data_IF_137123143350
#
_entry.id   IF_137123143350
#
_cell.length_a   1.000
_cell.length_b   1.000
_cell.length_c   1.000
_cell.angle_alpha   90.00
_cell.angle_beta   90.00
_cell.angle_gamma   90.00
#
_symmetry.space_group_name_H-M   'P 1'
#
loop_
_entity.id
_entity.type
_entity.pdbx_description
1 polymer ?
#
# COMPACT_ATOMS: atom_id res chain seq x y z
N UNK A 1 -23.33 -33.40 28.92
CA UNK A 1 -23.93 -33.58 27.69
C UNK A 1 -23.27 -31.52 27.90
N UNK A 2 -23.19 -30.94 29.03
CA UNK A 2 -23.16 -29.65 29.07
C UNK A 2 -21.25 -29.39 28.68
N UNK A 3 -20.32 -30.23 29.14
CA UNK A 3 -19.11 -30.29 29.10
C UNK A 3 -18.43 -30.36 27.56
N UNK A 4 -18.59 -31.05 26.72
CA UNK A 4 -18.80 -31.14 25.43
C UNK A 4 -18.70 -29.89 24.30
N UNK A 5 -20.14 -29.04 24.63
CA UNK A 5 -20.37 -27.70 24.00
C UNK A 5 -18.96 -26.42 24.38
N UNK A 6 -18.53 -26.51 25.98
CA UNK A 6 -18.10 -26.04 26.16
C UNK A 6 -16.80 -26.27 25.60
N UNK A 7 -16.00 -27.55 25.52
CA UNK A 7 -14.69 -27.44 25.12
C UNK A 7 -14.49 -27.04 23.15
N UNK A 8 -15.91 -27.37 22.52
CA UNK A 8 -15.99 -27.03 21.23
C UNK A 8 -15.75 -25.67 21.23
N UNK A 9 -16.88 -24.60 22.05
CA UNK A 9 -16.97 -23.69 21.84
C UNK A 9 -15.72 -22.70 22.07
N UNK A 10 -14.60 -23.60 23.13
CA UNK A 10 -13.05 -22.76 22.64
C UNK A 10 -12.61 -23.01 22.20
N UNK A 11 -12.96 -24.31 21.27
CA UNK A 11 -11.71 -24.79 20.20
C UNK A 11 -12.05 -23.26 19.04
N UNK A 12 -13.57 -23.42 19.30
CA UNK A 12 -13.73 -22.72 17.71
C UNK A 12 -12.94 -21.06 17.80
N UNK A 13 -13.61 -20.92 19.37
CA UNK A 13 -12.57 -19.15 19.71
C UNK A 13 -10.79 -18.92 19.40
N UNK A 14 -10.63 -20.19 19.85
CA UNK A 14 -8.80 -20.38 19.72
C UNK A 14 -8.68 -20.20 17.91
N UNK A 15 -9.03 -21.01 17.44
CA UNK A 15 -8.94 -21.34 15.53
C UNK A 15 -9.43 -19.57 14.82
N UNK A 16 -10.60 -19.26 15.76
CA UNK A 16 -10.71 -17.87 15.29
C UNK A 16 -9.86 -17.13 15.59
N UNK A 17 -9.71 -16.58 16.76
CA UNK A 17 -7.95 -16.03 17.34
C UNK A 17 -6.92 -16.32 16.20
N UNK A 18 -6.45 -17.46 15.93
CA UNK A 18 -5.37 -17.65 15.16
C UNK A 18 -5.80 -17.20 13.73
N UNK A 19 -6.90 -17.79 12.93
CA UNK A 19 -7.31 -16.77 11.51
C UNK A 19 -7.04 -15.35 11.78
N UNK A 20 -7.35 -14.77 12.54
CA UNK A 20 -7.75 -13.38 12.58
C UNK A 20 -6.00 -12.60 13.04
N UNK A 21 -5.05 -13.30 13.45
CA UNK A 21 -3.59 -13.02 13.93
C UNK A 21 -3.27 -13.50 12.59
N UNK A 22 -3.34 -14.49 11.89
CA UNK A 22 -2.84 -14.45 10.14
C UNK A 22 -2.84 -13.47 9.76
N UNK A 23 -4.68 -13.06 9.34
CA UNK A 23 -4.96 -11.68 8.62
C UNK A 23 -4.14 -10.78 8.77
N UNK A 24 -4.28 -10.68 9.98
CA UNK A 24 -3.98 -9.01 10.71
C UNK A 24 -2.40 -9.17 10.34
N UNK A 25 -1.57 -10.11 10.34
CA UNK A 25 -0.03 -10.30 10.26
C UNK A 25 -0.10 -10.02 8.94
N UNK A 26 -0.80 -10.57 7.73
CA UNK A 26 -0.45 -11.06 6.10
C UNK A 26 -0.57 -9.07 5.74
N UNK A 27 -1.73 -8.74 6.56
CA UNK A 27 -1.75 -7.44 6.02
C UNK A 27 -1.00 -6.50 6.71
N UNK A 28 -0.46 -6.66 7.89
CA UNK A 28 0.70 -5.60 8.12
C UNK A 28 2.07 -5.62 7.42
N UNK A 29 2.30 -7.06 7.11
CA UNK A 29 3.33 -7.10 5.84
C UNK A 29 2.99 -6.27 4.46
N UNK A 30 1.80 -6.47 4.29
CA UNK A 30 1.48 -6.27 3.11
C UNK A 30 2.16 -4.85 3.20
N UNK A 31 1.34 -3.71 4.17
CA UNK A 31 1.56 -2.34 4.13
C UNK A 31 3.20 -2.08 4.28
N UNK A 32 4.11 -2.96 5.24
CA UNK A 32 5.47 -2.47 5.09
C UNK A 32 6.36 -2.78 3.77
N UNK A 33 5.63 -3.97 2.82
CA UNK A 33 5.90 -4.10 1.05
C UNK A 33 5.70 -2.66 0.86
N UNK A 34 4.84 -2.29 0.63
CA UNK A 34 4.17 -0.97 0.25
C UNK A 34 5.50 -0.24 0.99
N UNK A 35 5.80 0.50 1.75
CA UNK A 35 6.00 1.21 2.35
C UNK A 35 7.64 0.65 1.55
N UNK A 36 8.03 -0.23 1.62
CA UNK A 36 9.76 -0.25 1.22
C UNK A 36 9.70 -0.28 -0.52
N UNK A 37 8.41 -0.29 -1.23
CA UNK A 37 8.15 -0.16 -2.63
C UNK A 37 8.15 1.33 -2.74
N UNK A 38 7.20 1.69 -2.31
CA UNK A 38 7.28 3.34 -2.30
C UNK A 38 8.03 4.32 -2.03
N UNK A 39 9.19 3.80 -1.02
CA UNK A 39 10.65 4.41 -0.86
C UNK A 39 11.10 4.44 -1.79
N UNK A 40 11.96 3.00 -2.45
CA UNK A 40 12.50 2.26 -3.53
C UNK A 40 12.21 3.76 -4.55
N UNK A 41 10.58 3.66 -4.87
CA UNK A 41 10.20 4.39 -6.26
C UNK A 41 10.68 5.92 -6.47
N UNK A 42 10.42 6.04 -4.60
CA UNK A 42 10.86 7.56 -4.47
C UNK A 42 11.82 7.66 -4.21
N UNK A 43 13.19 7.08 -4.30
CA UNK A 43 14.74 7.18 -3.53
C UNK A 43 15.20 7.23 -5.28
N UNK A 44 14.79 6.15 -5.83
CA UNK A 44 15.62 6.47 -7.26
C UNK A 44 14.78 6.05 -8.63
N UNK A 45 13.40 6.56 -8.65
CA UNK A 45 12.71 7.13 -9.63
C UNK A 45 11.96 8.70 -9.40
N UNK A 46 12.22 9.25 -8.44
CA UNK A 46 11.32 10.64 -7.98
C UNK A 46 9.85 10.28 -7.83
N UNK A 47 9.57 9.56 -7.54
CA UNK A 47 7.87 9.13 -8.03
C UNK A 47 7.24 9.41 -6.44
N UNK A 48 6.27 9.51 -6.36
CA UNK A 48 5.43 9.71 -5.56
C UNK A 48 4.39 8.10 -5.35
N UNK A 49 4.77 7.31 -6.09
CA UNK A 49 3.69 6.65 -6.04
C UNK A 49 4.01 5.23 -6.21
N UNK A 50 3.46 4.50 -5.83
CA UNK A 50 4.37 2.35 -6.23
C UNK A 50 4.19 2.32 -7.70
N UNK A 51 5.30 2.32 -8.14
CA UNK A 51 5.15 1.39 -9.86
C UNK A 51 6.00 0.12 -9.81
N UNK A 52 5.66 -1.09 -10.44
CA UNK A 52 5.63 -2.04 -10.42
C UNK A 52 5.34 -2.88 -11.71
N UNK A 53 6.59 -2.65 -12.62
CA UNK A 53 5.73 -3.33 -14.08
C UNK A 53 5.09 -2.16 -14.55
N UNK A 54 3.84 -2.51 -15.19
CA UNK A 54 2.85 -1.83 -16.02
C UNK A 54 1.50 -1.82 -14.61
N UNK A 55 1.71 -1.97 -13.11
CA UNK A 55 0.67 -1.65 -12.31
C UNK A 55 1.25 -0.13 -11.61
N UNK A 56 0.67 0.47 -11.44
CA UNK A 56 0.36 1.65 -10.36
C UNK A 56 -0.33 1.36 -9.41
N UNK A 57 0.11 2.44 -8.29
CA UNK A 57 -0.30 2.21 -6.75
C UNK A 57 -0.40 3.17 -6.76
N UNK A 58 -1.28 4.14 -6.03
CA UNK A 58 -1.42 5.57 -5.27
C UNK A 58 -2.82 5.74 -4.39
N UNK A 59 -2.70 6.88 -4.00
CA UNK A 59 -3.62 7.43 -3.28
C UNK A 59 -4.10 8.76 -3.56
N UNK A 60 -5.70 8.73 -3.41
CA UNK A 60 -6.23 10.16 -4.20
C UNK A 60 -6.13 10.83 -2.69
N UNK A 61 -5.78 12.12 -3.18
CA UNK A 61 -5.51 12.88 -2.18
C UNK A 61 -6.41 14.38 -2.00
N UNK A 62 -7.00 14.77 -3.13
CA UNK A 62 -7.65 15.55 -3.45
C UNK A 62 -9.33 15.21 -3.59
N UNK A 63 -10.24 16.29 -3.66
CA UNK A 63 -11.89 16.07 -3.89
C UNK A 63 -12.34 16.44 -5.12
N UNK A 64 -11.37 16.52 -5.76
CA UNK A 64 -11.49 16.85 -7.59
C UNK A 64 -12.60 16.04 -8.25
N UNK A 65 -12.21 14.45 -8.05
CA UNK A 65 -13.09 13.71 -8.48
C UNK A 65 -13.99 13.06 -7.45
N UNK A 66 -14.66 13.78 -6.71
CA UNK A 66 -15.68 13.31 -5.52
C UNK A 66 -16.90 13.75 -6.50
N UNK A 67 -17.91 12.87 -6.43
CA UNK A 67 -18.33 11.34 -6.16
C UNK A 67 -17.80 10.47 -6.08
N UNK A 68 -17.12 9.84 -7.19
CA UNK A 68 -16.72 8.71 -8.21
C UNK A 68 -15.26 8.49 -7.88
N UNK A 69 -14.41 9.44 -7.45
CA UNK A 69 -13.28 9.31 -6.41
C UNK A 69 -13.39 10.06 -5.37
N UNK A 70 -13.31 9.36 -3.98
CA UNK A 70 -13.29 10.23 -2.81
C UNK A 70 -12.19 10.04 -2.54
N UNK A 71 -11.89 11.25 -1.34
CA UNK A 71 -10.81 11.29 -1.14
C UNK A 71 -10.20 10.21 -0.18
N UNK A 72 -8.79 10.42 -0.08
CA UNK A 72 -7.82 8.80 1.12
C UNK A 72 -8.80 7.29 -0.24
N UNK A 73 -9.16 7.10 -1.68
CA UNK A 73 -9.22 5.95 -1.89
C UNK A 73 -7.74 5.64 -2.58
N UNK A 74 -7.66 4.01 -2.16
CA UNK A 74 -6.54 3.54 -2.88
C UNK A 74 -6.80 3.45 -4.13
N UNK A 75 -6.20 3.66 -5.02
CA UNK A 75 -6.56 3.46 -6.41
C UNK A 75 -4.99 2.18 -7.37
N UNK A 76 -5.34 1.71 -7.75
CA UNK A 76 -4.76 0.20 -8.96
C UNK A 76 -5.25 0.70 -10.02
N UNK A 77 -4.07 0.74 -10.50
CA UNK A 77 -3.98 1.12 -12.36
C UNK A 77 -3.06 0.39 -13.28
N UNK A 78 -3.43 0.14 -13.95
CA UNK A 78 -2.14 -0.85 -14.99
C UNK A 78 -2.31 0.43 -16.14
N UNK A 79 -0.94 0.18 -17.03
CA UNK A 79 -0.90 1.01 -18.09
C UNK A 79 -1.80 0.80 -18.92
N UNK A 80 -2.10 2.30 -19.41
CA UNK A 80 -3.32 2.35 -20.30
C UNK A 80 -2.76 2.61 -21.88
N UNK A 81 -3.43 1.16 -22.50
CA UNK A 81 -3.15 0.96 -23.97
C UNK A 81 -4.13 1.77 -25.22
N UNK A 82 -4.87 1.79 -24.74
CA UNK A 82 -5.99 2.46 -25.83
C UNK A 82 -6.88 3.56 -24.89
N UNK A 83 -7.08 4.91 -25.29
CA UNK A 83 -7.08 5.88 -25.02
C UNK A 83 -8.72 5.75 -24.98
N UNK A 84 -9.60 6.28 -24.59
CA UNK A 84 -11.02 6.63 -24.50
C UNK A 84 -11.84 7.87 -24.13
N UNK A 85 -12.35 8.53 -25.22
CA UNK A 85 -13.12 9.58 -24.22
C UNK A 85 -13.85 9.16 -23.05
N UNK A 86 -14.19 9.87 -21.88
CA UNK A 86 -15.03 9.81 -20.98
C UNK A 86 -14.62 9.07 -19.88
N UNK A 87 -13.23 7.81 -19.89
CA UNK A 87 -12.32 7.22 -18.82
C UNK A 87 -12.06 7.97 -18.37
N UNK A 88 -11.86 7.48 -17.02
CA UNK A 88 -10.69 8.56 -15.77
C UNK A 88 -9.48 7.66 -16.03
N UNK A 89 -8.39 8.61 -16.24
CA UNK A 89 -6.84 8.23 -16.65
C UNK A 89 -5.99 9.01 -15.36
N UNK A 90 -4.72 8.27 -15.00
CA UNK A 90 -4.22 8.82 -14.45
C UNK A 90 -3.33 9.23 -15.14
N UNK A 91 -2.38 10.41 -15.09
CA UNK A 91 -1.47 11.09 -15.39
C UNK A 91 -0.62 11.85 -14.13
N UNK A 92 0.68 11.94 -14.61
CA UNK A 92 1.98 12.20 -13.65
C UNK A 92 2.10 13.64 -13.85
N UNK A 93 1.88 14.31 -12.83
CA UNK A 93 2.02 16.07 -12.38
C UNK A 93 2.79 16.08 -11.09
N UNK A 94 4.12 16.77 -11.47
CA UNK A 94 4.59 16.71 -10.21
C UNK A 94 5.42 15.73 -9.11
N UNK A 95 6.10 14.60 -10.25
CA UNK A 95 5.62 12.92 -9.81
C UNK A 95 4.84 12.31 -8.86
N UNK A 96 3.85 13.13 -9.20
CA UNK A 96 2.16 12.53 -8.78
C UNK A 96 1.46 11.99 -9.20
N UNK A 97 0.71 10.47 -9.43
CA UNK A 97 -0.33 10.45 -10.41
C UNK A 97 -1.23 11.41 -10.01
N UNK A 98 -2.53 11.86 -10.88
CA UNK A 98 -3.83 13.00 -10.48
C UNK A 98 -4.73 12.20 -11.55
N UNK A 99 -5.70 12.25 -11.14
CA UNK A 99 -6.76 11.36 -11.63
C UNK A 99 -7.83 11.90 -11.93
N UNK A 100 -8.24 12.34 -13.30
CA UNK A 100 -9.15 13.22 -14.38
C UNK A 100 -9.80 12.25 -15.34
N UNK A 101 -10.96 12.49 -15.56
CA UNK A 101 -11.57 12.70 -17.09
C UNK A 101 -11.47 13.02 -18.68
N UNK A 102 -10.66 11.61 -19.10
CA UNK A 102 -10.73 12.08 -20.29
C UNK A 102 -11.21 12.98 -21.47
N UNK A 103 -11.97 14.09 -21.35
CA UNK A 103 -13.00 15.03 -21.89
C UNK A 103 -12.39 15.22 -23.61
N UNK A 104 -11.62 15.27 -23.77
CA UNK A 104 -11.33 15.22 -25.49
C UNK A 104 -10.34 14.41 -25.97
N UNK A 105 -10.02 14.26 -27.18
CA UNK A 105 -8.66 13.78 -27.90
C UNK A 105 -8.98 15.08 -28.80
N UNK A 106 -7.56 15.50 -29.07
CA UNK A 106 -7.68 16.57 -30.34
C UNK A 106 -5.93 15.97 -31.16
N UNK A 107 -6.88 16.09 -32.16
CA UNK A 107 -5.47 15.56 -33.57
C UNK A 107 -5.08 17.04 -33.79
N UNK A 108 -4.00 17.87 -33.51
CA UNK A 108 -4.00 19.05 -34.98
C UNK A 108 -2.63 18.53 -34.96
N UNK A 109 -1.79 19.13 -36.36
CA UNK A 109 -0.61 19.14 -37.07
C UNK A 109 -0.04 17.80 -36.86
N UNK A 110 -0.59 16.61 -37.16
CA UNK A 110 -0.46 15.31 -36.58
C UNK A 110 0.41 14.79 -35.49
N UNK A 111 0.37 15.79 -34.39
CA UNK A 111 -0.07 15.66 -32.75
C UNK A 111 -1.49 15.57 -32.26
N UNK A 112 -1.35 14.40 -31.77
CA UNK A 112 -2.03 14.16 -30.66
C UNK A 112 -1.94 14.50 -29.05
N UNK A 113 -3.18 15.30 -28.66
CA UNK A 113 -3.12 15.96 -27.20
C UNK A 113 -4.42 15.52 -26.40
N UNK A 114 -4.47 15.46 -24.97
CA UNK A 114 -5.45 15.01 -24.29
C UNK A 114 -5.67 16.11 -23.10
N UNK A 115 -7.18 16.02 -23.75
CA UNK A 115 -7.41 17.51 -22.38
C UNK A 115 -8.77 16.51 -21.31
N UNK A 116 -8.24 17.06 -20.20
CA UNK A 116 -8.93 16.07 -18.96
C UNK A 116 -9.49 17.32 -18.07
N UNK A 117 -10.71 16.50 -17.36
CA UNK A 117 -11.64 17.14 -16.64
C UNK A 117 -11.75 16.72 -15.23
N UNK A 118 -11.41 17.44 -14.32
CA UNK A 118 -12.04 16.74 -12.62
C UNK A 118 -13.49 16.85 -12.79
N UNK A 119 -14.08 16.08 -12.08
CA UNK A 119 -15.55 15.98 -11.86
C UNK A 119 -16.09 16.90 -11.36
N UNK A 120 -15.83 18.00 -10.42
CA UNK A 120 -16.18 19.00 -9.72
C UNK A 120 -15.63 20.04 -10.23
N UNK A 121 -15.28 19.86 -11.40
CA UNK A 121 -15.09 21.32 -11.93
C UNK A 121 -16.08 21.37 -13.53
N UNK A 122 -15.97 23.08 -13.51
CA UNK A 122 -17.43 23.39 -14.64
C UNK A 122 -16.75 23.20 -16.21
N UNK A 123 -15.09 23.30 -15.77
CA UNK A 123 -14.02 23.13 -17.21
C UNK A 123 -13.16 22.68 -17.10
N UNK A 124 -12.59 22.57 -18.47
CA UNK A 124 -11.48 21.23 -19.23
C UNK A 124 -10.40 21.96 -18.40
N UNK A 125 -9.65 21.20 -17.79
CA UNK A 125 -8.23 21.26 -17.68
C UNK A 125 -7.40 21.66 -18.75
N UNK A 126 -7.04 23.45 -18.62
CA UNK A 126 -5.75 24.39 -19.22
C UNK A 126 -4.36 23.60 -19.71
N UNK A 127 -4.38 22.57 -18.64
CA UNK A 127 -2.74 22.01 -19.51
C UNK A 127 -3.49 20.82 -20.52
N UNK A 128 -2.84 20.38 -21.46
CA UNK A 128 -3.46 19.70 -22.36
C UNK A 128 -1.94 18.57 -22.11
N UNK A 129 -2.48 17.28 -21.84
CA UNK A 129 -1.62 15.97 -22.09
C UNK A 129 -1.07 15.85 -23.16
N UNK A 130 0.30 14.80 -23.01
CA UNK A 130 0.51 14.18 -23.95
C UNK A 130 0.59 12.51 -23.75
N UNK A 131 0.70 11.90 -24.35
CA UNK A 131 0.25 10.22 -24.37
C UNK A 131 1.49 9.63 -23.23
N UNK A 132 2.65 10.56 -23.05
CA UNK A 132 3.82 10.15 -22.38
C UNK A 132 3.34 10.30 -20.66
N UNK A 133 2.40 11.73 -20.97
CA UNK A 133 2.58 11.75 -18.97
C UNK A 133 1.28 10.92 -18.60
N UNK A 134 0.26 10.31 -19.47
CA UNK A 134 -1.12 9.78 -19.08
C UNK A 134 0.19 8.09 -18.77
N UNK A 135 -0.05 8.09 -17.51
CA UNK A 135 0.34 6.54 -16.72
C UNK A 135 -0.36 5.85 -16.78
N UNK A 136 -1.81 5.42 -16.35
CA UNK A 136 -2.61 4.37 -16.08
C UNK A 136 -4.34 4.62 -16.40
N UNK A 137 -5.13 3.39 -16.65
CA UNK A 137 -6.25 3.51 -16.40
C UNK A 137 -6.47 2.85 -15.21
N UNK A 138 -7.81 3.38 -14.63
CA UNK A 138 -8.05 3.11 -13.19
C UNK A 138 -8.89 0.90 -13.40
N UNK A 139 -8.41 -0.26 -12.49
CA UNK A 139 -8.40 -0.91 -12.76
C UNK A 139 -9.28 -1.09 -11.51
N UNK A 140 -8.54 -1.06 -9.86
CA UNK A 140 -9.69 -0.69 -8.87
C UNK A 140 -9.73 0.45 -7.83
N UNK A 141 -10.74 0.54 -7.64
CA UNK A 141 -10.81 1.93 -6.12
C UNK A 141 -11.23 0.73 -4.97
N UNK A 142 -10.82 1.29 -3.99
CA UNK A 142 -10.35 0.73 -2.46
C UNK A 142 -11.25 2.46 -1.74
N UNK A 143 -12.19 2.45 -1.51
CA UNK A 143 -12.44 3.78 -0.81
C UNK A 143 -11.76 3.73 0.81
N UNK A 144 -11.21 4.90 1.19
CA UNK A 144 -11.19 4.91 2.93
C UNK A 144 -9.53 4.53 3.21
N UNK A 145 -9.40 3.20 3.00
CA UNK A 145 -8.34 2.40 3.30
C UNK A 145 -7.39 3.10 2.37
N UNK A 146 -7.09 4.61 2.06
CA UNK A 146 -5.94 4.84 1.44
C UNK A 146 -5.43 5.85 2.47
N UNK A 147 -6.26 6.49 3.39
CA UNK A 147 -5.76 7.34 3.81
C UNK A 147 -4.57 6.09 5.44
N UNK A 148 -4.81 5.13 5.40
CA UNK A 148 -3.91 4.62 6.13
C UNK A 148 -2.49 4.15 5.17
N UNK A 149 -2.61 3.50 3.71
CA UNK A 149 -1.58 4.02 2.83
C UNK A 149 -0.90 4.93 3.03
N UNK A 150 -1.48 6.37 2.95
CA UNK A 150 -0.94 7.32 2.80
C UNK A 150 0.41 7.60 4.12
N UNK A 151 -0.04 6.85 5.26
CA UNK A 151 0.85 7.19 6.45
C UNK A 151 2.02 5.98 6.40
N UNK A 152 2.25 5.09 5.16
CA UNK A 152 3.12 4.79 4.75
C UNK A 152 3.57 5.04 3.63
N UNK A 153 3.18 6.15 2.86
CA UNK A 153 4.20 7.17 2.16
C UNK A 153 4.94 8.20 2.87
N UNK A 154 5.03 8.19 3.97
CA UNK A 154 6.29 8.68 4.81
C UNK A 154 7.53 8.24 5.12
N UNK A 155 8.16 8.84 5.12
CA UNK A 155 9.64 8.45 5.27
C UNK A 155 10.39 8.22 6.58
N UNK A 156 9.61 9.04 7.42
CA UNK A 156 9.21 9.27 8.60
C UNK A 156 8.72 7.54 9.45
N UNK A 157 7.64 7.37 8.57
CA UNK A 157 7.53 6.06 8.98
C UNK A 157 7.96 5.07 8.91
N UNK A 158 9.01 4.77 7.94
CA UNK A 158 10.05 4.03 7.25
C UNK A 158 11.26 4.01 8.34
N UNK A 159 11.61 5.50 8.75
CA UNK A 159 12.23 5.13 9.68
C UNK A 159 11.94 4.38 11.21
N UNK A 160 10.21 4.77 11.44
CA UNK A 160 10.08 4.30 12.93
C UNK A 160 9.45 2.30 12.26
N UNK A 161 9.84 2.23 11.20
CA UNK A 161 9.67 0.63 11.50
C UNK A 161 10.64 0.07 11.33
N UNK A 162 12.06 0.59 10.74
CA UNK A 162 13.34 0.35 10.82
C UNK A 162 13.47 -0.32 12.41
N UNK A 163 13.65 1.43 13.47
CA UNK A 163 13.38 1.01 14.47
C UNK A 163 12.64 0.05 15.75
N UNK A 164 11.33 0.17 15.10
CA UNK A 164 10.71 -1.12 15.81
C UNK A 164 11.25 -2.64 15.61
N UNK A 165 11.76 -2.64 13.93
CA UNK A 165 11.98 -4.15 14.06
C UNK A 165 13.52 -3.97 14.46
N UNK A 166 14.63 -3.49 14.42
CA UNK A 166 16.11 -3.53 15.18
C UNK A 166 15.55 -3.69 16.91
N UNK A 167 14.60 -3.18 17.42
CA UNK A 167 14.50 -3.27 18.83
C UNK A 167 13.77 -4.88 18.65
N UNK A 168 13.16 -4.84 17.92
CA UNK A 168 12.23 -6.72 18.27
C UNK A 168 13.38 -7.30 18.14
N UNK A 169 14.07 -7.50 16.95
CA UNK A 169 15.67 -8.41 16.83
C UNK A 169 16.20 -8.52 17.73
N UNK A 170 17.04 -7.72 18.38
CA UNK A 170 17.76 -7.16 19.68
C UNK A 170 17.38 -8.13 20.65
N UNK A 171 15.56 -7.67 21.54
CA UNK A 171 15.24 -8.59 22.02
C UNK A 171 14.72 -9.94 21.38
N UNK A 172 14.91 -10.30 20.96
CA UNK A 172 14.97 -11.59 20.04
C UNK A 172 16.07 -12.46 20.66
N UNK A 173 17.22 -11.72 20.10
CA UNK A 173 18.29 -12.36 20.38
C UNK A 173 19.05 -12.42 21.83
N UNK A 174 18.62 -11.47 22.57
CA UNK A 174 18.75 -11.20 24.16
C UNK A 174 17.99 -12.34 25.02
N UNK A 175 16.80 -12.85 24.53
CA UNK A 175 15.62 -13.85 25.15
C UNK A 175 16.42 -15.12 24.85
N UNK A 176 17.47 -15.51 23.38
CA UNK A 176 17.68 -16.64 23.04
C UNK A 176 19.01 -16.95 23.47
N UNK A 177 19.52 -15.50 24.31
CA UNK A 177 20.88 -15.44 24.84
C UNK A 177 20.89 -16.36 26.23
N UNK A 178 19.68 -15.69 26.89
CA UNK A 178 19.25 -15.98 28.34
C UNK A 178 18.74 -17.67 28.57
N UNK A 179 18.30 -18.33 27.41
CA UNK A 179 17.30 -19.45 27.09
C UNK A 179 18.82 -20.09 26.85
N UNK A 180 20.10 -19.97 26.08
CA UNK A 180 21.14 -21.14 25.83
C UNK A 180 21.90 -21.04 27.37
N UNK A 181 22.17 -19.34 28.11
CA UNK A 181 22.86 -19.18 29.37
C UNK A 181 21.76 -20.54 30.27
N UNK A 182 20.41 -20.18 30.49
CA UNK A 182 19.39 -21.08 31.83
C UNK A 182 19.95 -23.34 31.04
N UNK A 183 20.18 -23.42 29.86
CA UNK A 183 19.82 -24.75 29.50
C UNK A 183 21.36 -24.84 30.12
N UNK A 184 22.79 -24.40 29.13
CA UNK A 184 23.92 -24.74 30.36
C UNK A 184 24.41 -24.80 31.62
N UNK A 185 23.59 -24.23 32.41
CA UNK A 185 23.24 -23.99 34.11
C UNK A 185 22.84 -25.28 34.70
N UNK A 186 21.88 -25.69 33.87
CA UNK A 186 21.30 -26.92 33.94
C UNK A 186 22.20 -28.33 33.46
N UNK A 187 22.15 -28.19 32.29
CA UNK A 187 23.48 -29.61 32.40
C UNK A 187 24.49 -29.38 33.41
N UNK A 188 25.57 -27.80 33.76
CA UNK A 188 26.21 -28.42 34.54
C UNK A 188 25.90 -28.60 35.78
N UNK A 189 24.58 -28.50 36.17
CA UNK A 189 24.41 -28.97 37.50
C UNK A 189 23.95 -29.91 37.59
N UNK A 190 23.59 -30.58 36.62
CA UNK A 190 23.27 -32.10 36.74
C UNK A 190 24.77 -33.06 36.39
N UNK A 191 25.68 -32.68 35.51
CA UNK A 191 27.29 -33.27 35.69
C UNK A 191 27.32 -32.91 36.65
N UNK A 192 27.12 -32.48 37.67
CA UNK A 192 27.93 -32.11 38.74
C UNK A 192 27.29 -33.49 40.28
N UNK A 193 26.27 -33.41 39.67
CA UNK A 193 25.48 -34.98 40.86
C UNK A 193 25.83 -36.18 40.66
N UNK A 194 26.74 -36.71 39.48
CA UNK A 194 26.95 -37.82 39.11
C UNK A 194 28.63 -37.36 39.18
#
# INVERSE_FOLDING_TARGET
MKTKNLWERNKIRTWGAKILKCIGTFFLCSLILYNILYVANNVFRNKKYVQIFDIYISTEKEKSMEPIIKKNTLIIGIKCKDLKQGEIIGYDIDNSIKYHRLAKIQVQNGKTTYITKAEQNYREDLEEKKKEDIKSEIVLKIPVIGWLFRLFESKITTIIIIIVLGLRFSYYNYKNELTKQRKNKKEKATKKKY
#
